data_IF_022285753237
#
_entry.id   IF_022285753237
#
_cell.length_a   1.000
_cell.length_b   1.000
_cell.length_c   1.000
_cell.angle_alpha   90.00
_cell.angle_beta   90.00
_cell.angle_gamma   90.00
#
_symmetry.space_group_name_H-M   'P 1'
#
loop_
_entity.id
_entity.type
_entity.pdbx_description
1 polymer ?
#
# COMPACT_ATOMS: atom_id res chain seq x y z
N UNK A 1 -4.87 -9.15 0.42
CA UNK A 1 -3.70 -9.12 1.19
C UNK A 1 -4.16 -7.58 1.87
N UNK A 2 -3.98 -8.11 3.46
CA UNK A 2 -3.89 -6.36 4.35
C UNK A 2 -2.61 -5.71 3.99
N UNK A 3 -2.86 -4.46 3.34
CA UNK A 3 -2.12 -3.88 3.05
C UNK A 3 -1.81 -2.28 3.91
N UNK A 4 -2.04 -2.58 5.19
CA UNK A 4 -1.67 -1.55 6.24
C UNK A 4 -1.87 -2.43 7.80
N UNK A 5 -1.59 -1.39 8.54
CA UNK A 5 -1.19 -1.08 10.04
C UNK A 5 -1.31 -0.19 10.78
N UNK A 6 -1.55 -0.36 11.93
CA UNK A 6 -1.33 1.17 13.02
C UNK A 6 -0.05 0.59 13.47
N UNK A 7 1.10 1.26 13.64
CA UNK A 7 2.01 1.80 14.87
C UNK A 7 1.90 2.58 15.72
N UNK A 8 3.14 2.45 16.63
CA UNK A 8 2.85 3.22 17.84
C UNK A 8 4.11 3.98 17.57
N UNK A 9 4.22 5.82 17.57
CA UNK A 9 5.74 6.16 17.41
C UNK A 9 6.65 5.50 18.93
N UNK A 10 7.74 5.59 18.82
CA UNK A 10 8.96 5.83 19.92
C UNK A 10 9.64 6.61 19.30
N UNK A 11 9.17 7.59 20.41
CA UNK A 11 10.29 8.45 20.63
C UNK A 11 10.37 9.29 19.38
N UNK A 12 10.82 9.44 17.83
CA UNK A 12 10.66 9.88 16.84
C UNK A 12 10.81 8.87 15.95
N UNK A 13 10.80 7.62 16.56
CA UNK A 13 11.36 6.08 15.77
C UNK A 13 9.72 5.95 14.82
N UNK A 14 9.65 5.00 14.11
CA UNK A 14 7.96 4.74 13.43
C UNK A 14 8.45 3.53 13.43
N UNK A 15 8.79 1.44 13.67
CA UNK A 15 8.85 0.51 13.74
C UNK A 15 8.01 0.06 12.17
N UNK A 16 8.09 -0.09 11.29
CA UNK A 16 7.28 -0.88 10.86
C UNK A 16 6.98 -2.55 10.68
N UNK A 17 5.98 -3.26 10.70
CA UNK A 17 5.98 -4.28 11.03
C UNK A 17 6.76 -5.38 9.88
N UNK A 18 7.31 -6.60 10.25
CA UNK A 18 8.53 -7.41 9.15
C UNK A 18 7.73 -7.64 8.08
N UNK A 19 6.68 -7.95 8.14
CA UNK A 19 5.64 -8.64 6.68
C UNK A 19 5.47 -7.17 6.12
N UNK A 20 5.38 -6.12 6.15
CA UNK A 20 5.55 -5.24 5.44
C UNK A 20 6.73 -4.40 4.85
N UNK A 21 8.09 -4.33 5.70
CA UNK A 21 8.51 -4.02 5.81
C UNK A 21 9.71 -5.06 4.32
N UNK A 22 9.14 -6.10 4.76
CA UNK A 22 10.03 -7.37 3.36
C UNK A 22 9.61 -7.34 1.92
N UNK A 23 7.62 -7.24 2.26
CA UNK A 23 7.22 -6.83 0.84
C UNK A 23 7.60 -5.23 0.81
N UNK A 24 8.01 -4.23 0.90
CA UNK A 24 8.23 -3.37 0.26
C UNK A 24 9.59 -3.14 -0.04
N UNK A 25 10.73 -4.02 0.70
CA UNK A 25 11.90 -3.58 0.46
C UNK A 25 12.81 -2.69 1.80
N UNK A 26 12.14 -2.51 2.37
CA UNK A 26 12.34 -1.69 3.86
C UNK A 26 13.39 -2.60 4.64
N UNK A 27 14.48 -2.83 4.33
CA UNK A 27 15.86 -3.34 4.92
C UNK A 27 16.68 -2.72 5.65
N UNK A 28 16.59 -3.10 6.63
CA UNK A 28 18.26 -2.68 7.44
C UNK A 28 19.47 -1.78 6.38
N UNK A 29 19.50 -0.86 6.35
CA UNK A 29 20.84 -0.18 5.43
C UNK A 29 20.03 0.21 4.54
N UNK A 30 19.10 -0.13 4.42
CA UNK A 30 18.01 0.66 2.99
C UNK A 30 17.77 2.09 2.86
N UNK A 31 18.14 2.03 1.60
CA UNK A 31 18.23 4.09 1.29
C UNK A 31 16.68 4.85 0.98
N UNK A 32 15.81 4.90 2.18
CA UNK A 32 14.95 5.86 1.42
C UNK A 32 14.29 7.02 1.45
N UNK A 33 14.04 7.36 -0.04
CA UNK A 33 13.31 8.67 0.25
C UNK A 33 11.97 8.85 0.67
N UNK A 34 12.11 10.38 1.37
CA UNK A 34 10.74 10.65 2.09
C UNK A 34 10.42 12.24 1.68
N UNK A 35 8.89 12.30 2.00
CA UNK A 35 8.70 13.71 1.72
C UNK A 35 6.83 13.87 2.75
N UNK A 36 7.08 14.81 3.37
CA UNK A 36 6.05 15.38 4.62
C UNK A 36 4.78 15.68 3.74
N UNK A 37 3.51 15.66 3.65
CA UNK A 37 3.02 16.01 3.32
C UNK A 37 1.67 16.65 4.29
N UNK A 38 1.21 17.78 4.42
CA UNK A 38 0.01 18.44 5.32
C UNK A 38 -1.43 18.42 4.94
N UNK A 39 -2.17 17.36 5.43
CA UNK A 39 -3.56 17.16 5.21
C UNK A 39 -4.58 18.29 5.14
N UNK A 40 -5.76 18.26 4.37
CA UNK A 40 -6.88 19.78 4.39
C UNK A 40 -7.23 19.89 6.36
N UNK A 41 -7.80 20.94 6.47
CA UNK A 41 -8.39 20.96 7.65
C UNK A 41 -9.84 20.16 8.17
N UNK A 42 -10.04 19.97 6.64
CA UNK A 42 -11.65 18.64 6.93
C UNK A 42 -10.69 17.17 6.71
N UNK A 43 -11.50 16.00 7.97
CA UNK A 43 -11.48 15.05 8.19
C UNK A 43 -10.02 14.82 9.07
N UNK A 44 -9.68 13.51 9.88
CA UNK A 44 -9.21 13.28 10.58
C UNK A 44 -7.96 13.38 10.69
N UNK A 45 -6.92 13.38 9.44
CA UNK A 45 -5.94 13.20 9.09
C UNK A 45 -5.23 15.20 8.84
N UNK A 46 -3.75 14.66 9.73
CA UNK A 46 -2.90 16.08 9.85
C UNK A 46 -2.01 16.42 9.34
N UNK A 47 -0.76 14.98 9.08
CA UNK A 47 -0.04 14.85 8.57
C UNK A 47 0.52 13.58 7.98
N UNK A 48 0.88 13.53 6.44
CA UNK A 48 1.45 11.93 6.06
C UNK A 48 3.18 12.19 5.31
N UNK A 49 3.36 11.43 5.89
CA UNK A 49 4.89 11.27 5.52
C UNK A 49 5.04 9.56 4.01
N UNK A 50 5.22 10.14 3.02
CA UNK A 50 5.53 9.08 2.21
C UNK A 50 6.75 8.72 2.06
N UNK A 51 7.25 7.53 2.12
CA UNK A 51 8.43 6.77 2.04
C UNK A 51 8.56 6.32 0.65
N UNK A 52 9.74 6.31 -0.11
CA UNK A 52 9.76 5.26 -1.57
C UNK A 52 11.32 4.68 -1.54
N UNK A 53 11.75 3.89 -2.31
CA UNK A 53 12.72 3.27 -2.52
C UNK A 53 13.36 3.94 -3.82
N UNK A 54 12.68 4.40 -4.47
CA UNK A 54 13.17 5.74 -5.35
C UNK A 54 13.34 6.89 -5.70
N UNK A 55 14.32 7.48 -5.98
CA UNK A 55 14.14 9.16 -6.38
C UNK A 55 12.98 9.61 -6.84
N UNK A 56 12.50 10.80 -5.89
CA UNK A 56 10.83 11.51 -7.14
C UNK A 56 11.28 11.86 -8.67
N UNK A 57 12.73 12.02 -8.90
CA UNK A 57 13.22 12.47 -9.77
C UNK A 57 13.17 11.15 -11.05
N UNK A 58 13.21 9.85 -10.55
CA UNK A 58 13.01 9.04 -11.44
C UNK A 58 11.85 8.35 -11.70
N UNK A 59 10.26 9.21 -11.09
CA UNK A 59 9.15 8.51 -11.03
C UNK A 59 8.48 8.19 -12.04
N UNK A 60 8.97 9.50 -13.23
CA UNK A 60 8.49 9.66 -14.29
C UNK A 60 8.99 8.79 -15.85
N UNK A 61 10.24 7.40 -15.27
CA UNK A 61 11.02 6.50 -15.87
C UNK A 61 10.71 5.15 -15.27
N UNK A 62 9.97 5.35 -14.33
CA UNK A 62 9.62 4.06 -13.36
C UNK A 62 8.59 3.21 -14.24
N UNK A 63 8.66 2.02 -14.80
CA UNK A 63 8.08 1.50 -15.62
C UNK A 63 7.79 -0.15 -15.15
N UNK A 64 6.34 -0.28 -14.89
CA UNK A 64 5.92 -1.65 -14.78
C UNK A 64 6.32 -2.42 -15.73
N UNK A 65 7.41 -3.95 -15.84
CA UNK A 65 7.45 -4.82 -17.32
C UNK A 65 6.80 -5.91 -16.34
N UNK A 66 6.51 -6.95 -17.28
CA UNK A 66 5.61 -8.01 -16.77
C UNK A 66 6.12 -9.20 -18.15
N UNK A 67 6.83 -10.19 -17.70
CA UNK A 67 7.71 -10.69 -18.86
C UNK A 67 6.57 -11.99 -18.79
N UNK A 68 5.91 -12.75 -19.39
CA UNK A 68 5.44 -13.95 -19.73
C UNK A 68 6.85 -15.21 -20.10
N UNK A 69 7.39 -15.92 -19.50
CA UNK A 69 8.26 -16.73 -20.08
C UNK A 69 7.96 -18.44 -20.30
N UNK A 70 8.90 -19.20 -20.80
CA UNK A 70 8.76 -20.85 -20.26
C UNK A 70 9.01 -21.22 -19.64
N UNK A 71 8.77 -22.28 -18.92
CA UNK A 71 8.86 -22.84 -17.27
C UNK A 71 9.97 -24.18 -17.88
N UNK A 72 11.27 -23.33 -18.54
CA UNK A 72 12.20 -24.23 -18.46
C UNK A 72 13.36 -23.17 -17.99
N UNK A 73 14.69 -24.46 -17.99
CA UNK A 73 16.25 -23.40 -17.47
C UNK A 73 16.76 -22.77 -18.60
N UNK A 74 16.97 -21.47 -17.98
CA UNK A 74 17.77 -20.28 -18.66
C UNK A 74 16.67 -18.82 -19.08
N UNK A 75 14.80 -19.42 -18.88
CA UNK A 75 14.27 -18.40 -19.30
C UNK A 75 14.28 -17.20 -18.54
N UNK A 76 14.09 -16.78 -17.49
CA UNK A 76 14.61 -15.67 -16.09
C UNK A 76 15.74 -15.26 -16.98
N UNK A 77 16.74 -16.18 -16.88
CA UNK A 77 18.68 -15.30 -17.39
C UNK A 77 17.90 -14.91 -18.94
N UNK A 78 17.52 -15.53 -20.21
CA UNK A 78 17.43 -14.98 -21.07
C UNK A 78 16.66 -13.38 -20.89
N UNK A 79 15.52 -13.36 -20.19
CA UNK A 79 14.32 -12.21 -19.82
C UNK A 79 15.42 -11.11 -19.24
N UNK A 80 15.97 -11.48 -18.38
CA UNK A 80 17.33 -10.35 -18.07
C UNK A 80 18.54 -9.60 -18.79
N UNK A 81 18.65 -10.59 -19.54
CA UNK A 81 19.47 -10.06 -20.94
C UNK A 81 19.22 -9.11 -21.49
N UNK A 82 17.96 -9.50 -22.30
CA UNK A 82 17.48 -9.24 -23.22
C UNK A 82 17.19 -7.46 -22.58
N UNK A 83 16.57 -7.37 -21.49
CA UNK A 83 16.45 -6.02 -20.58
C UNK A 83 17.63 -5.19 -20.24
N UNK A 84 19.02 -6.03 -20.01
CA UNK A 84 19.98 -5.57 -19.79
C UNK A 84 20.91 -4.85 -21.14
N UNK A 85 20.90 -6.02 -22.29
CA UNK A 85 21.42 -5.30 -23.56
C UNK A 85 20.85 -4.33 -23.89
N UNK A 86 19.86 -3.83 -23.30
CA UNK A 86 18.76 -2.27 -24.02
C UNK A 86 19.62 -1.06 -22.60
N UNK A 87 20.30 -1.35 -21.49
CA UNK A 87 20.37 -0.61 -20.55
C UNK A 87 19.45 -0.42 -19.57
N UNK A 88 18.26 -1.25 -19.27
CA UNK A 88 17.78 -1.07 -18.48
C UNK A 88 17.30 -2.20 -17.35
N UNK A 89 17.59 -1.33 -16.07
CA UNK A 89 17.66 -1.35 -14.77
C UNK A 89 16.16 -2.15 -14.55
N UNK A 90 16.71 -3.35 -14.03
CA UNK A 90 15.49 -3.75 -12.85
C UNK A 90 15.87 -3.32 -11.45
N UNK A 91 14.79 -2.68 -10.73
CA UNK A 91 14.58 -2.04 -9.56
C UNK A 91 14.20 -3.36 -8.32
N UNK A 92 13.40 -3.72 -8.22
CA UNK A 92 12.34 -4.42 -8.22
C UNK A 92 11.50 -5.28 -8.29
N UNK A 93 11.34 -6.59 -7.51
CA UNK A 93 10.71 -7.70 -8.50
C UNK A 93 9.30 -8.40 -7.34
N UNK A 94 8.16 -8.50 -8.04
CA UNK A 94 7.39 -9.34 -7.39
C UNK A 94 7.32 -10.50 -7.62
N UNK A 95 7.71 -11.88 -7.28
CA UNK A 95 7.61 -12.90 -7.74
C UNK A 95 7.29 -13.73 -8.93
N UNK A 96 7.85 -14.85 -8.31
CA UNK A 96 7.95 -15.82 -10.28
C UNK A 96 6.38 -16.53 -9.77
N UNK A 97 5.39 -16.39 -10.53
CA UNK A 97 4.14 -17.25 -9.86
C UNK A 97 3.82 -17.94 -11.08
N UNK A 98 4.20 -19.46 -10.93
CA UNK A 98 3.63 -20.46 -12.25
C UNK A 98 1.92 -21.05 -11.69
N UNK A 99 0.82 -20.62 -11.58
CA UNK A 99 -0.13 -21.74 -11.35
C UNK A 99 0.00 -22.58 -12.26
N UNK A 100 -0.06 -23.98 -12.70
CA UNK A 100 0.04 -24.69 -13.43
C UNK A 100 1.47 -24.92 -14.31
N UNK A 101 2.60 -25.30 -13.98
CA UNK A 101 3.58 -25.93 -15.03
C UNK A 101 3.83 -25.19 -15.92
N UNK A 102 3.23 -23.79 -16.85
CA UNK A 102 3.00 -23.82 -18.34
C UNK A 102 3.46 -22.36 -18.88
N UNK A 103 3.51 -21.94 -17.19
CA UNK A 103 4.42 -19.91 -17.52
C UNK A 103 4.80 -19.56 -16.21
N UNK A 104 5.87 -19.17 -16.50
CA UNK A 104 6.37 -18.00 -15.54
C UNK A 104 6.32 -16.74 -15.70
N UNK A 105 5.19 -16.01 -14.68
CA UNK A 105 4.88 -14.73 -14.77
C UNK A 105 5.96 -14.12 -13.94
N UNK A 106 6.95 -13.48 -14.30
CA UNK A 106 7.81 -12.44 -13.72
C UNK A 106 7.41 -10.99 -13.71
N UNK A 107 6.75 -10.26 -12.68
CA UNK A 107 6.93 -9.08 -12.44
C UNK A 107 7.93 -7.99 -12.13
N UNK A 108 8.36 -6.75 -12.77
CA UNK A 108 9.12 -6.27 -12.26
C UNK A 108 9.12 -4.49 -12.39
N UNK A 109 10.18 -4.09 -11.40
CA UNK A 109 9.70 -2.77 -11.65
C UNK A 109 11.27 -2.17 -12.53
N UNK A 110 10.97 -1.22 -13.25
CA UNK A 110 12.52 -1.34 -14.06
C UNK A 110 12.61 0.61 -14.09
N UNK A 111 13.74 0.80 -14.36
CA UNK A 111 14.19 2.30 -14.73
C UNK A 111 14.20 2.63 -16.02
N UNK A 112 13.38 3.38 -16.74
CA UNK A 112 13.98 3.01 -18.22
C UNK A 112 14.71 4.64 -18.21
N UNK A 113 15.33 4.69 -19.51
CA UNK A 113 16.39 5.98 -19.81
C UNK A 113 15.51 7.13 -20.10
N UNK A 114 14.57 7.26 -20.37
CA UNK A 114 13.58 8.06 -20.53
C UNK A 114 11.95 7.30 -20.72
N UNK A 115 11.25 8.78 -20.59
CA UNK A 115 9.55 7.98 -20.50
C UNK A 115 9.27 8.45 -22.08
N UNK A 116 8.48 6.64 -22.38
CA UNK A 116 8.03 6.53 -23.14
C UNK A 116 9.08 5.06 -24.24
N UNK A 117 9.92 4.94 -23.52
CA UNK A 117 10.56 3.80 -23.90
C UNK A 117 10.06 2.76 -23.91
N UNK A 118 9.52 2.51 -23.06
CA UNK A 118 8.19 1.33 -23.08
C UNK A 118 8.17 0.60 -24.28
N UNK A 119 7.59 1.48 -25.11
CA UNK A 119 6.76 1.39 -26.42
C UNK A 119 7.75 0.44 -27.22
N UNK A 120 8.82 1.32 -27.14
CA UNK A 120 10.10 1.32 -28.06
C UNK A 120 10.56 -0.50 -28.01
N UNK A 121 10.79 -0.81 -26.15
CA UNK A 121 11.19 -2.05 -25.66
C UNK A 121 10.05 -3.26 -25.98
N UNK A 122 8.82 -2.90 -26.23
CA UNK A 122 7.49 -3.83 -26.51
C UNK A 122 7.83 -3.86 -28.77
N UNK A 123 8.02 -2.73 -29.10
CA UNK A 123 8.58 -2.96 -30.91
C UNK A 123 9.72 -3.40 -30.80
N UNK A 124 10.61 -3.53 -30.56
CA UNK A 124 11.75 -4.49 -30.69
C UNK A 124 11.35 -5.69 -29.85
N UNK A 125 11.14 -6.07 -29.03
CA UNK A 125 10.54 -7.19 -28.80
C UNK A 125 9.69 -7.90 -29.79
N UNK A 126 8.53 -7.32 -30.11
CA UNK A 126 7.66 -7.94 -31.72
C UNK A 126 8.67 -8.03 -32.67
N UNK A 127 9.28 -7.19 -33.04
CA UNK A 127 9.77 -7.63 -34.32
C UNK A 127 10.74 -8.63 -33.88
N UNK A 128 11.43 -8.83 -32.43
CA UNK A 128 12.33 -10.21 -32.58
C UNK A 128 11.71 -11.26 -32.59
N UNK A 129 10.35 -11.24 -31.98
CA UNK A 129 9.25 -12.54 -32.19
C UNK A 129 9.20 -12.87 -33.41
N UNK A 130 8.42 -12.05 -34.18
CA UNK A 130 8.13 -12.25 -35.33
C UNK A 130 9.06 -12.96 -36.55
N UNK A 131 10.66 -12.48 -36.50
CA UNK A 131 11.65 -12.90 -37.08
C UNK A 131 12.08 -14.25 -36.31
N UNK A 132 11.81 -15.14 -35.14
CA UNK A 132 12.35 -16.05 -34.55
C UNK A 132 13.55 -16.00 -33.64
N UNK A 133 13.86 -14.50 -33.69
CA UNK A 133 15.46 -14.50 -33.07
C UNK A 133 15.49 -15.39 -31.65
N UNK A 134 16.07 -16.04 -31.69
CA UNK A 134 17.13 -17.06 -30.66
C UNK A 134 16.70 -16.34 -29.13
N UNK A 135 17.24 -14.92 -29.03
CA UNK A 135 17.53 -14.23 -27.98
C UNK A 135 16.29 -13.80 -26.87
N UNK A 136 14.75 -14.38 -27.39
CA UNK A 136 13.75 -13.99 -27.24
C UNK A 136 12.71 -15.11 -27.26
N UNK A 137 13.58 -16.42 -27.63
CA UNK A 137 12.73 -17.35 -27.61
C UNK A 137 12.10 -18.43 -26.97
N UNK A 138 12.72 -18.05 -25.32
CA UNK A 138 11.61 -18.04 -24.48
C UNK A 138 10.70 -17.23 -23.75
N UNK A 139 10.81 -16.23 -23.99
CA UNK A 139 9.99 -15.45 -23.82
C UNK A 139 8.56 -15.18 -24.87
N UNK A 140 7.24 -15.59 -23.73
CA UNK A 140 6.23 -15.47 -24.38
C UNK A 140 5.31 -14.54 -25.22
N UNK A 141 5.60 -13.05 -24.31
CA UNK A 141 5.47 -12.11 -24.25
C UNK A 141 5.40 -10.80 -22.78
N UNK A 142 5.52 -9.60 -23.24
CA UNK A 142 5.93 -8.73 -22.49
C UNK A 142 4.61 -7.95 -22.15
N UNK A 143 4.37 -7.39 -20.87
CA UNK A 143 3.38 -6.63 -20.69
C UNK A 143 4.18 -4.80 -20.33
N UNK A 144 3.88 -3.78 -20.63
CA UNK A 144 5.08 -3.04 -20.06
C UNK A 144 3.83 -1.48 -19.72
N UNK A 145 3.45 -0.97 -18.55
CA UNK A 145 3.02 -0.03 -18.29
C UNK A 145 3.33 1.01 -17.27
N UNK A 146 3.42 2.04 -17.50
CA UNK A 146 4.24 2.90 -16.68
C UNK A 146 3.77 2.88 -15.13
N UNK A 147 4.63 3.49 -14.28
CA UNK A 147 4.30 3.12 -12.83
C UNK A 147 3.34 3.98 -12.15
N UNK A 148 3.37 5.37 -12.76
CA UNK A 148 2.40 6.50 -12.24
C UNK A 148 2.80 6.87 -11.04
N UNK A 149 3.94 6.79 -10.30
CA UNK A 149 3.97 7.06 -8.70
C UNK A 149 4.19 7.96 -8.60
N UNK A 150 4.39 9.44 -9.61
CA UNK A 150 4.31 10.71 -8.95
C UNK A 150 2.75 11.48 -9.33
N UNK A 151 2.19 10.55 -9.32
CA UNK A 151 0.59 10.62 -9.03
C UNK A 151 -0.20 10.95 -7.43
N UNK A 152 0.89 10.46 -6.69
CA UNK A 152 0.75 10.38 -5.31
C UNK A 152 1.51 11.59 -4.52
N UNK A 153 2.21 12.31 -5.15
CA UNK A 153 3.17 13.68 -4.64
C UNK A 153 2.20 14.55 -5.50
N UNK A 154 1.41 14.24 -6.41
CA UNK A 154 0.87 15.97 -7.05
C UNK A 154 0.04 16.28 -5.73
N UNK A 155 0.88 17.58 -5.26
CA UNK A 155 -0.02 18.64 -4.19
C UNK A 155 -1.35 19.02 -5.00
N UNK A 156 -2.28 19.62 -4.14
CA UNK A 156 -3.60 19.79 -4.78
C UNK A 156 -3.54 20.87 -5.84
N UNK A 157 -4.15 20.16 -6.84
CA UNK A 157 -4.50 21.65 -8.09
C UNK A 157 -6.43 21.20 -8.17
N UNK A 158 -6.84 20.68 -7.23
CA UNK A 158 -7.86 20.48 -6.16
C UNK A 158 -8.52 20.53 -5.51
N UNK A 159 -9.44 21.11 -4.97
CA UNK A 159 -10.14 21.49 -3.61
C UNK A 159 -9.55 20.08 -2.70
N UNK A 160 -9.12 19.91 -1.33
CA UNK A 160 -9.39 18.62 -0.94
C UNK A 160 -7.10 17.86 -0.99
N UNK A 161 -6.78 18.69 -1.78
CA UNK A 161 -5.94 17.76 -1.56
C UNK A 161 -4.85 18.05 -0.78
N UNK A 162 -3.61 16.82 -0.26
CA UNK A 162 -2.64 17.56 0.78
C UNK A 162 -1.72 18.60 0.05
N UNK A 163 -0.87 19.19 0.71
CA UNK A 163 -0.42 19.91 0.75
C UNK A 163 1.41 19.33 0.74
N UNK A 164 2.37 19.46 -0.33
CA UNK A 164 3.65 19.00 0.25
C UNK A 164 4.09 20.15 0.99
N UNK A 165 4.82 19.97 1.88
CA UNK A 165 5.59 20.67 3.23
C UNK A 165 6.96 20.54 2.79
N UNK A 166 7.56 19.54 2.96
CA UNK A 166 9.22 19.55 2.73
C UNK A 166 9.44 18.16 1.95
N UNK A 167 10.49 18.21 1.01
CA UNK A 167 11.18 16.61 1.06
C UNK A 167 12.09 16.29 1.90
N UNK A 168 12.63 15.28 2.09
CA UNK A 168 13.31 14.66 2.92
C UNK A 168 14.47 14.65 2.11
N UNK A 169 15.95 14.31 2.72
CA UNK A 169 16.96 13.90 2.25
C UNK A 169 16.74 12.52 2.18
N UNK A 170 17.94 11.26 1.14
CA UNK A 170 17.94 9.78 1.72
C UNK A 170 18.03 9.63 2.85
N UNK A 171 17.32 9.02 3.29
CA UNK A 171 18.08 8.54 4.95
C UNK A 171 17.76 6.54 4.86
N UNK A 172 18.50 6.08 5.73
CA UNK A 172 18.78 4.83 6.15
C UNK A 172 17.76 3.99 6.62
N UNK A 173 17.28 3.16 6.56
CA UNK A 173 16.44 2.29 7.38
C UNK A 173 17.23 1.59 8.77
N UNK A 174 16.69 1.90 9.76
CA UNK A 174 17.80 1.82 10.87
C UNK A 174 17.14 1.20 12.35
N UNK A 175 17.35 -1.01 12.32
CA UNK A 175 16.50 -1.78 12.91
C UNK A 175 15.14 -1.82 12.75
N UNK A 176 14.79 -1.77 11.20
CA UNK A 176 13.25 -2.02 10.59
C UNK A 176 12.81 -0.34 10.89
N UNK A 177 13.26 0.67 11.76
CA UNK A 177 12.50 1.80 11.78
C UNK A 177 12.95 2.97 10.99
N UNK A 178 11.65 3.87 10.73
CA UNK A 178 12.04 5.20 10.10
C UNK A 178 12.24 6.47 10.95
N UNK A 179 13.60 6.87 11.01
CA UNK A 179 13.60 8.02 12.26
C UNK A 179 12.92 9.54 11.50
N UNK A 180 12.49 10.22 12.21
CA UNK A 180 11.54 11.45 11.59
C UNK A 180 12.57 12.54 12.32
N UNK A 181 13.09 12.43 13.32
CA UNK A 181 13.55 13.83 14.24
C UNK A 181 14.35 14.61 13.19
N UNK A 182 15.63 14.02 12.42
CA UNK A 182 15.91 14.97 11.94
C UNK A 182 15.49 15.78 10.44
N UNK A 183 14.98 15.26 10.01
CA UNK A 183 14.07 16.07 8.69
C UNK A 183 12.51 16.54 9.02
N UNK A 184 11.98 16.25 9.97
CA UNK A 184 10.69 16.89 10.39
C UNK A 184 10.41 16.99 11.65
N UNK A 185 11.26 16.28 12.71
CA UNK A 185 10.98 16.79 13.99
C UNK A 185 11.05 18.40 14.92
N UNK A 186 10.94 19.45 13.64
CA UNK A 186 10.68 20.83 13.89
C UNK A 186 8.86 20.77 13.43
N UNK A 187 8.51 19.90 12.71
CA UNK A 187 7.32 19.85 12.41
C UNK A 187 6.37 19.26 13.24
N UNK A 188 6.57 17.87 13.43
CA UNK A 188 6.28 16.45 14.11
C UNK A 188 6.88 16.63 15.31
N UNK A 189 6.90 17.54 15.92
CA UNK A 189 6.99 17.87 17.42
C UNK A 189 5.85 17.07 18.64
N UNK A 190 6.09 16.53 19.18
CA UNK A 190 5.55 15.67 20.23
C UNK A 190 4.74 14.08 19.97
N UNK A 191 5.05 13.61 19.03
CA UNK A 191 4.64 12.68 18.33
C UNK A 191 4.90 11.40 18.93
N UNK A 192 5.83 11.51 20.28
CA UNK A 192 6.00 10.34 20.90
C UNK A 192 4.78 9.44 21.44
N UNK A 193 4.35 8.25 21.28
CA UNK A 193 3.28 7.47 21.47
C UNK A 193 1.97 7.85 20.78
N UNK A 194 2.30 8.33 20.09
CA UNK A 194 0.91 8.73 18.76
C UNK A 194 0.96 7.57 17.79
N UNK A 195 -0.82 7.32 17.68
CA UNK A 195 -0.79 5.97 16.31
C UNK A 195 -0.44 6.48 15.23
N UNK A 196 -0.29 6.33 14.84
CA UNK A 196 0.43 6.30 13.00
C UNK A 196 -0.52 5.04 12.36
N UNK A 197 -1.40 5.47 11.04
CA UNK A 197 -1.42 4.49 10.47
C UNK A 197 -0.37 4.40 9.20
N UNK A 198 0.40 3.12 9.04
CA UNK A 198 1.08 2.71 7.77
C UNK A 198 -0.06 2.01 7.11
N UNK A 199 0.40 2.48 5.76
CA UNK A 199 -0.47 2.06 4.70
C UNK A 199 0.80 1.83 3.19
N UNK A 200 0.79 0.38 2.84
CA UNK A 200 1.62 0.31 1.47
C UNK A 200 0.96 0.10 0.19
N UNK A 201 1.48 0.89 -0.43
CA UNK A 201 1.43 0.35 -2.24
C UNK A 201 2.50 -0.53 -2.79
N UNK A 202 1.84 -1.59 -2.28
CA UNK A 202 3.15 -2.73 -3.06
C UNK A 202 3.45 -2.47 -4.48
N UNK A 203 2.47 -2.15 -5.79
CA UNK A 203 2.44 -1.71 -7.04
C UNK A 203 4.01 -0.86 -7.37
N UNK A 204 3.67 0.55 -6.72
CA UNK A 204 4.27 1.49 -6.37
C UNK A 204 5.74 1.53 -5.77
N UNK A 205 5.49 0.19 -4.70
CA UNK A 205 6.92 -0.08 -3.86
C UNK A 205 6.74 2.16 -2.83
N UNK A 206 6.06 2.00 -2.30
CA UNK A 206 5.29 3.19 -1.45
C UNK A 206 4.51 2.80 0.08
N UNK A 207 5.46 3.31 0.59
CA UNK A 207 4.52 3.41 2.14
C UNK A 207 4.17 4.74 2.69
N UNK A 208 3.11 4.66 2.68
CA UNK A 208 2.49 6.00 3.36
C UNK A 208 2.32 5.95 4.82
N UNK A 209 3.02 7.04 5.69
CA UNK A 209 2.67 7.00 7.23
C UNK A 209 2.07 8.31 7.45
N UNK A 210 0.26 7.73 7.89
CA UNK A 210 -0.15 9.03 7.93
C UNK A 210 -0.54 9.22 9.91
N UNK A 211 -0.55 10.80 10.00
CA UNK A 211 -0.72 11.13 11.48
C UNK A 211 -1.95 11.65 11.84
N UNK A 212 -2.34 11.36 12.41
CA UNK A 212 -3.90 11.86 12.66
C UNK A 212 -3.89 13.03 13.82
N UNK A 213 -5.28 13.93 13.34
CA UNK A 213 -4.95 14.98 14.48
C UNK A 213 -5.53 14.90 15.73
N UNK A 214 -5.06 16.08 16.92
CA UNK A 214 -5.86 16.17 18.36
C UNK A 214 -7.08 15.92 18.06
N UNK A 215 -7.54 15.08 18.96
CA UNK A 215 -8.97 14.19 19.57
C UNK A 215 -9.35 13.19 18.29
N UNK A 216 -8.35 13.01 17.28
CA UNK A 216 -9.08 11.63 17.06
C UNK A 216 -8.68 9.92 17.72
N UNK A 217 -10.20 9.67 17.90
CA UNK A 217 -10.48 8.77 18.55
C UNK A 217 -11.18 7.43 18.09
N UNK A 218 -9.29 6.47 17.66
CA UNK A 218 -9.56 5.27 17.00
C UNK A 218 -10.24 3.84 17.34
N UNK A 219 -10.85 3.33 17.09
CA UNK A 219 -11.57 2.13 17.22
C UNK A 219 -11.40 1.20 16.06
N UNK A 220 -10.73 0.14 16.47
CA UNK A 220 -10.83 -1.05 15.75
C UNK A 220 -12.02 -2.28 15.62
N UNK A 221 -12.48 -3.20 15.08
CA UNK A 221 -13.37 -3.74 15.16
C UNK A 221 -13.52 -4.69 14.51
N UNK A 222 -13.82 -6.33 14.90
CA UNK A 222 -13.93 -7.11 14.18
C UNK A 222 -15.01 -8.02 13.84
N UNK A 223 -15.85 -8.24 12.95
CA UNK A 223 -17.23 -8.90 12.28
C UNK A 223 -17.17 -10.47 11.91
N UNK A 224 -17.24 -11.53 12.12
CA UNK A 224 -18.09 -12.44 11.65
C UNK A 224 -19.56 -12.47 10.86
N UNK A 225 -19.36 -12.62 9.97
CA UNK A 225 -20.39 -12.21 8.81
C UNK A 225 -21.00 -12.94 7.90
N UNK A 226 -22.05 -12.93 7.05
CA UNK A 226 -22.27 -13.62 6.25
C UNK A 226 -21.89 -13.51 4.67
N UNK A 227 -21.36 -14.32 3.80
CA UNK A 227 -20.57 -13.91 3.01
C UNK A 227 -21.71 -13.63 1.86
N UNK A 228 -22.48 -12.60 1.73
CA UNK A 228 -23.60 -12.42 0.94
C UNK A 228 -23.61 -11.16 0.25
N UNK A 229 -24.47 -10.92 -0.51
CA UNK A 229 -24.72 -9.53 -1.31
C UNK A 229 -25.85 -8.63 -0.52
N UNK A 230 -25.12 -7.48 0.01
CA UNK A 230 -25.72 -6.81 1.12
C UNK A 230 -24.89 -6.87 2.26
N UNK A 231 -24.11 -7.99 2.93
CA UNK A 231 -24.05 -8.11 4.08
C UNK A 231 -23.33 -7.24 4.50
N UNK A 232 -22.02 -6.49 3.71
CA UNK A 232 -21.05 -5.36 4.50
C UNK A 232 -21.72 -4.08 3.92
N UNK A 233 -22.81 -3.89 3.68
CA UNK A 233 -23.52 -2.76 3.56
C UNK A 233 -24.90 -2.70 4.93
N UNK A 234 -24.98 -3.46 5.31
CA UNK A 234 -25.72 -3.63 6.72
C UNK A 234 -24.93 -3.31 7.37
N UNK A 235 -24.12 -3.63 7.73
CA UNK A 235 -22.83 -3.24 8.89
C UNK A 235 -22.54 -1.90 8.65
N UNK A 236 -21.96 -1.25 7.95
CA UNK A 236 -21.87 -0.05 7.68
C UNK A 236 -22.69 0.77 7.61
N UNK A 237 -24.05 0.43 7.33
CA UNK A 237 -25.37 1.64 7.52
C UNK A 237 -25.72 1.69 9.05
N UNK A 238 -25.75 0.45 9.70
CA UNK A 238 -25.53 1.01 11.71
C UNK A 238 -24.31 1.81 11.70
N UNK A 239 -22.95 1.78 11.47
CA UNK A 239 -22.13 2.37 11.70
C UNK A 239 -22.22 3.66 11.55
N UNK A 240 -22.81 3.79 10.26
CA UNK A 240 -22.59 5.21 9.54
C UNK A 240 -24.01 5.68 9.98
N UNK A 241 -24.84 5.50 10.50
CA UNK A 241 -26.09 5.65 12.02
C UNK A 241 -25.05 6.48 12.84
N UNK A 242 -24.32 6.49 13.52
CA UNK A 242 -23.56 6.97 14.89
C UNK A 242 -22.56 7.81 14.59
N UNK A 243 -22.60 8.13 13.21
CA UNK A 243 -21.27 9.54 12.53
C UNK A 243 -20.77 9.18 12.79
N UNK A 244 -20.19 8.09 13.17
CA UNK A 244 -18.37 7.49 13.10
C UNK A 244 -17.77 7.22 11.53
N UNK A 245 -16.86 7.94 11.71
CA UNK A 245 -16.08 8.20 10.15
C UNK A 245 -15.25 6.57 10.04
N UNK A 246 -15.30 5.99 8.81
CA UNK A 246 -14.24 4.83 8.87
C UNK A 246 -12.95 5.45 8.25
N UNK A 247 -12.06 4.96 8.84
CA UNK A 247 -10.56 4.79 8.43
C UNK A 247 -10.13 3.78 7.60
N UNK A 248 -10.45 2.66 8.25
CA UNK A 248 -9.99 1.60 6.64
C UNK A 248 -11.12 0.44 7.10
N UNK A 249 -11.27 -0.16 6.16
CA UNK A 249 -12.14 -1.53 5.69
C UNK A 249 -11.32 -2.52 5.03
N UNK A 250 -10.93 -3.84 5.89
CA UNK A 250 -10.83 -4.95 5.12
C UNK A 250 -12.07 -6.10 5.39
N UNK A 251 -11.90 -7.38 4.21
CA UNK A 251 -12.78 -7.90 4.27
C UNK A 251 -11.91 -9.63 3.96
N UNK A 252 -12.20 -10.27 4.39
CA UNK A 252 -11.46 -11.97 4.08
C UNK A 252 -13.20 -12.95 4.06
N UNK A 253 -13.27 -13.67 3.07
CA UNK A 253 -13.99 -15.08 2.87
C UNK A 253 -12.91 -15.80 3.89
N UNK A 254 -14.01 -16.64 4.80
CA UNK A 254 -13.46 -17.41 5.19
C UNK A 254 -13.93 -18.98 5.09
N UNK A 255 -15.05 -19.08 4.48
CA UNK A 255 -15.88 -19.57 3.69
C UNK A 255 -16.69 -19.32 2.59
N UNK A 256 -16.99 -19.46 1.28
CA UNK A 256 -17.29 -19.06 0.26
C UNK A 256 -19.03 -19.14 0.24
N UNK A 257 -19.30 -18.23 -0.22
CA UNK A 257 -20.65 -18.25 0.34
C UNK A 257 -21.41 -18.29 1.68
N UNK A 258 -20.48 -18.11 2.00
CA UNK A 258 -21.09 -18.61 3.82
C UNK A 258 -20.42 -17.55 4.97
N UNK A 259 -19.70 -17.72 5.04
CA UNK A 259 -18.83 -16.66 6.10
C UNK A 259 -17.51 -15.41 5.37
N UNK A 260 -17.68 -14.31 6.13
CA UNK A 260 -16.46 -13.97 5.92
C UNK A 260 -16.73 -13.05 7.13
N UNK A 261 -15.04 -12.67 7.35
CA UNK A 261 -14.51 -11.50 8.25
C UNK A 261 -14.38 -10.29 7.73
N UNK A 262 -14.93 -9.00 8.92
CA UNK A 262 -14.92 -7.57 8.31
C UNK A 262 -14.27 -7.12 9.00
N UNK A 263 -13.00 -6.34 9.03
CA UNK A 263 -11.99 -6.00 9.99
C UNK A 263 -12.26 -4.13 9.76
N UNK A 264 -12.48 -3.42 10.73
CA UNK A 264 -12.91 -1.87 10.23
C UNK A 264 -12.36 -1.32 11.27
N UNK A 265 -11.33 0.00 11.00
CA UNK A 265 -11.18 0.89 11.85
C UNK A 265 -11.45 2.20 11.64
N UNK A 266 -12.06 2.52 12.51
CA UNK A 266 -12.86 3.85 12.76
C UNK A 266 -12.64 4.64 13.63
N UNK A 267 -12.65 6.34 13.03
CA UNK A 267 -12.52 7.45 14.33
C UNK A 267 -13.89 7.94 14.91
N UNK A 268 -13.64 7.61 15.87
CA UNK A 268 -15.52 7.56 17.00
C UNK A 268 -15.47 9.34 17.13
N UNK A 269 -14.01 10.08 16.94
CA UNK A 269 -13.90 11.51 17.19
C UNK A 269 -15.51 12.55 17.50
N UNK A 270 -16.20 12.11 16.19
CA UNK A 270 -17.71 12.59 16.13
C UNK A 270 -18.55 11.97 16.27
N UNK A 271 -18.72 11.52 17.11
CA UNK A 271 -19.82 10.25 17.00
C UNK A 271 -20.32 10.99 18.96
N UNK A 272 -21.41 11.15 19.22
CA UNK A 272 -22.02 10.67 20.65
C UNK A 272 -22.16 10.07 21.43
N UNK A 273 -21.02 8.89 20.50
CA UNK A 273 -20.93 7.71 21.67
C UNK A 273 -19.91 6.92 21.65
N UNK A 274 -19.67 7.06 23.18
CA UNK A 274 -18.15 6.63 23.22
C UNK A 274 -17.80 5.20 23.12
N UNK A 275 -16.31 5.29 23.22
CA UNK A 275 -16.09 3.79 22.87
C UNK A 275 -16.44 2.22 23.19
N UNK A 276 -17.02 2.48 25.02
CA UNK A 276 -17.48 1.98 25.72
C UNK A 276 -18.96 1.28 25.32
N UNK A 277 -19.36 2.36 24.51
CA UNK A 277 -21.50 2.48 24.62
C UNK A 277 -21.32 1.81 22.92
N UNK A 278 -20.25 1.70 21.92
CA UNK A 278 -19.96 1.37 21.28
C UNK A 278 -19.93 0.02 21.05
N UNK A 279 -19.01 -0.43 21.72
CA UNK A 279 -18.90 -1.90 22.03
C UNK A 279 -19.73 -2.58 22.53
N UNK A 280 -20.80 -2.08 23.41
CA UNK A 280 -21.94 -2.59 24.02
C UNK A 280 -22.90 -2.62 22.80
N UNK A 281 -23.34 -1.59 22.20
CA UNK A 281 -24.60 -1.47 21.33
C UNK A 281 -24.11 -2.23 19.82
N UNK A 282 -23.04 -2.01 19.57
CA UNK A 282 -23.27 -3.01 18.16
C UNK A 282 -23.53 -4.23 18.31
N UNK A 283 -23.28 -5.39 19.38
CA UNK A 283 -23.53 -6.59 18.94
C UNK A 283 -25.01 -6.56 18.74
N UNK A 284 -25.88 -6.44 19.73
CA UNK A 284 -27.42 -5.88 19.42
C UNK A 284 -27.67 -5.65 18.41
N UNK A 285 -26.78 -4.29 17.84
CA UNK A 285 -27.41 -3.78 16.58
C UNK A 285 -27.48 -4.65 15.23
N UNK A 286 -26.07 -5.60 15.46
CA UNK A 286 -26.25 -6.33 14.29
C UNK A 286 -26.83 -7.46 14.55
N UNK A 287 -27.14 -8.11 15.71
CA UNK A 287 -28.29 -9.29 15.25
C UNK A 287 -29.36 -9.50 15.03
N UNK A 288 -30.03 -8.24 14.37
CA UNK A 288 -31.56 -7.65 13.64
C UNK A 288 -31.35 -7.62 12.30
N UNK A 289 -29.52 -7.79 11.68
CA UNK A 289 -29.56 -7.65 10.72
C UNK A 289 -29.77 -8.70 9.57
N UNK A 290 -30.60 -8.76 8.18
CA UNK A 290 -29.93 -10.27 7.64
C UNK A 290 -29.02 -10.95 7.66
N UNK A 291 -29.09 -12.61 8.50
CA UNK A 291 -27.95 -13.12 8.49
C UNK A 291 -27.24 -13.45 10.15
N UNK A 292 -26.16 -13.81 10.14
CA UNK A 292 -25.55 -14.39 11.43
C UNK A 292 -24.15 -13.50 11.45
N UNK A 293 -24.17 -12.16 12.28
CA UNK A 293 -23.38 -11.36 12.34
C UNK A 293 -22.92 -11.51 13.76
N UNK A 294 -21.41 -11.68 14.14
CA UNK A 294 -20.75 -11.63 15.74
C UNK A 294 -19.92 -10.78 15.49
N UNK A 295 -19.65 -9.66 16.68
CA UNK A 295 -18.42 -9.03 17.01
C UNK A 295 -17.82 -10.31 17.73
N UNK A 296 -16.49 -10.24 17.10
CA UNK A 296 -15.43 -10.85 17.32
C UNK A 296 -13.80 -10.30 18.20
N UNK A 297 -13.69 -8.89 18.04
CA UNK A 297 -12.72 -7.90 18.40
C UNK A 297 -13.69 -6.37 18.17
N UNK A 298 -12.75 -5.87 19.72
CA UNK A 298 -13.13 -3.98 19.62
C UNK A 298 -12.31 -3.81 21.12
N UNK A 299 -11.59 -2.73 19.91
CA UNK A 299 -10.12 -2.54 20.60
C UNK A 299 -9.87 -1.18 20.26
N UNK A 300 -9.48 -0.37 21.94
CA UNK A 300 -9.42 1.15 21.20
C UNK A 300 -7.63 1.73 21.03
N UNK A 301 -7.66 2.51 19.47
CA UNK A 301 -6.45 2.25 19.87
C UNK A 301 -5.93 3.85 20.18
N UNK A 302 -5.14 3.50 21.74
CA UNK A 302 -4.70 4.46 22.32
C UNK A 302 -3.08 5.11 21.91
#
# INVERSE_FOLDING_TARGET
MKIWEFAKVEGSSIRVDNWMSDTMGLVDGGIVYSTLFKHPAEGPKDYEIILSMFPQENYRTLTHVTMYLDDVPGSSAQAAGFLASRGINVLNSISLNGISDTVIVWKLMADMNFAGEGDILREEFESLKARNDPSVSKIRRIDIKPAEIGRLFKGARTPGGKEEVRRGYPSAIKDGAFDVSDQYGDILGGIDGQNVLITMDADAWILSITFFKEGTRLVRAGLEMPDCPGGIEQVLNVIAGWNVNLISVFSKVKVCYQTMYLELVMDIGKSELTSEQIREMLPGKIEGLNGIYTVKEFTELR
#
